data_IF_096264567385
#
_entry.id   IF_096264567385
#
_cell.length_a   1.000
_cell.length_b   1.000
_cell.length_c   1.000
_cell.angle_alpha   90.00
_cell.angle_beta   90.00
_cell.angle_gamma   90.00
#
_symmetry.space_group_name_H-M   'P 1'
#
loop_
_entity.id
_entity.type
_entity.pdbx_description
1 polymer ?
#
# COMPACT_ATOMS: atom_id res chain seq x y z
N UNK A 1 -14.56 -6.54 -2.81
CA UNK A 1 -13.34 -6.00 -3.01
C UNK A 1 -12.67 -4.76 -3.94
N UNK A 2 -12.83 -3.83 -4.21
CA UNK A 2 -12.42 -2.66 -4.62
C UNK A 2 -10.85 -3.61 -5.95
N UNK A 3 -10.01 -4.45 -5.29
CA UNK A 3 -9.28 -4.72 -6.07
C UNK A 3 -9.72 -5.65 -7.26
N UNK A 4 -10.78 -6.42 -6.76
CA UNK A 4 -11.43 -7.41 -7.81
C UNK A 4 -12.49 -6.82 -8.87
N UNK A 5 -12.78 -5.00 -8.74
CA UNK A 5 -13.17 -4.12 -9.56
C UNK A 5 -12.44 -4.17 -10.81
N UNK A 6 -11.34 -3.28 -10.55
CA UNK A 6 -10.36 -2.92 -11.53
C UNK A 6 -9.99 -4.22 -11.73
N UNK A 7 -9.23 -5.26 -11.09
CA UNK A 7 -8.63 -6.88 -12.57
C UNK A 7 -10.06 -7.30 -13.27
N UNK A 8 -11.28 -6.71 -13.45
CA UNK A 8 -12.13 -7.11 -14.03
C UNK A 8 -12.69 -6.17 -14.77
N UNK A 9 -11.60 -4.88 -14.85
CA UNK A 9 -12.25 -3.63 -15.59
C UNK A 9 -10.55 -4.07 -16.59
N UNK A 10 -9.61 -4.20 -15.92
CA UNK A 10 -8.12 -4.79 -16.62
C UNK A 10 -8.17 -5.84 -17.48
N UNK A 11 -8.82 -7.08 -17.08
CA UNK A 11 -9.53 -8.16 -18.04
C UNK A 11 -10.31 -7.84 -19.37
N UNK A 12 -11.02 -7.30 -19.20
CA UNK A 12 -11.84 -6.77 -20.22
C UNK A 12 -11.53 -5.51 -21.19
N UNK A 13 -10.92 -4.11 -20.92
CA UNK A 13 -10.78 -3.30 -21.27
C UNK A 13 -9.28 -2.64 -21.84
N UNK A 14 -8.22 -3.14 -20.65
CA UNK A 14 -6.75 -3.02 -20.50
C UNK A 14 -5.95 -4.83 -20.58
N UNK A 15 -6.00 -5.82 -21.52
CA UNK A 15 -6.24 -6.93 -21.46
C UNK A 15 -4.58 -7.25 -21.58
N UNK A 16 -3.15 -5.85 -21.73
CA UNK A 16 -1.95 -6.07 -21.59
C UNK A 16 -1.60 -5.66 -19.94
N UNK A 17 -2.37 -5.43 -19.54
CA UNK A 17 -1.86 -5.18 -17.95
C UNK A 17 -2.36 -6.45 -17.19
N UNK A 18 -2.97 -7.27 -17.57
CA UNK A 18 -3.32 -8.78 -17.08
C UNK A 18 -2.39 -8.56 -15.89
N UNK A 19 -1.06 -9.27 -16.59
CA UNK A 19 0.06 -10.12 -16.19
C UNK A 19 0.75 -8.90 -15.21
N UNK A 20 0.84 -7.65 -15.19
CA UNK A 20 1.24 -6.80 -14.15
C UNK A 20 0.50 -6.87 -13.18
N UNK A 21 -0.92 -6.54 -13.15
CA UNK A 21 -1.64 -7.02 -11.92
C UNK A 21 -1.91 -8.29 -11.37
N UNK A 22 -1.64 -9.34 -11.81
CA UNK A 22 -1.69 -10.73 -11.65
C UNK A 22 -0.03 -10.75 -10.39
N UNK A 23 0.57 -9.89 -10.66
CA UNK A 23 1.93 -9.68 -9.84
C UNK A 23 1.64 -8.55 -8.50
N UNK A 24 0.87 -8.43 -8.82
CA UNK A 24 0.45 -6.86 -7.57
C UNK A 24 0.31 -7.84 -6.52
N UNK A 25 0.70 -7.09 -5.17
CA UNK A 25 1.06 -7.74 -3.72
C UNK A 25 -0.23 -6.87 -3.37
N UNK A 26 -1.28 -7.69 -2.41
CA UNK A 26 -2.31 -6.82 -2.02
C UNK A 26 -2.28 -7.13 -0.56
N UNK A 27 -1.89 -5.41 0.35
CA UNK A 27 -1.72 -5.46 1.24
C UNK A 27 -3.11 -5.19 1.67
N UNK A 28 -3.22 -5.65 3.71
CA UNK A 28 -4.26 -4.98 4.50
C UNK A 28 -3.69 -4.51 5.44
N UNK A 29 -3.55 -3.40 5.65
CA UNK A 29 -3.76 -2.86 7.15
C UNK A 29 -4.50 -2.93 8.48
N UNK A 30 -3.88 -3.55 9.51
CA UNK A 30 -4.72 -4.03 10.48
C UNK A 30 -5.25 -2.77 11.39
N UNK A 31 -5.12 -1.50 10.98
CA UNK A 31 -5.10 -0.51 11.26
C UNK A 31 -5.80 0.87 10.57
N UNK A 32 -6.61 1.84 11.07
CA UNK A 32 -6.40 2.95 9.97
C UNK A 32 -5.55 3.95 10.05
N UNK A 33 -5.10 4.32 8.89
CA UNK A 33 -3.94 5.44 8.67
C UNK A 33 -3.88 6.31 9.83
N UNK A 34 -4.93 6.97 9.49
CA UNK A 34 -4.97 8.22 10.28
C UNK A 34 -4.56 8.69 12.37
N UNK A 35 -4.71 6.80 12.25
CA UNK A 35 -4.33 6.40 14.05
C UNK A 35 -2.77 6.35 13.90
N UNK A 36 -2.42 5.91 13.08
CA UNK A 36 -0.75 4.85 13.01
C UNK A 36 0.09 6.38 12.24
N UNK A 37 -0.25 6.72 11.33
CA UNK A 37 0.18 8.26 10.49
C UNK A 37 0.37 9.18 10.99
N UNK A 38 1.06 10.13 11.69
CA UNK A 38 0.79 11.50 12.07
C UNK A 38 1.61 12.34 11.09
N UNK A 39 0.96 13.50 11.31
CA UNK A 39 1.85 14.70 10.82
C UNK A 39 2.78 15.28 11.19
N UNK A 40 3.98 15.19 10.50
CA UNK A 40 5.29 15.31 11.10
C UNK A 40 6.08 13.81 10.99
N UNK A 41 5.38 13.16 11.22
CA UNK A 41 6.04 11.32 11.48
C UNK A 41 7.54 11.57 10.40
N UNK A 42 7.48 11.59 9.26
CA UNK A 42 8.05 10.85 8.75
C UNK A 42 9.09 12.37 7.52
N UNK A 43 10.44 12.17 7.55
CA UNK A 43 11.20 13.43 6.86
C UNK A 43 11.36 12.95 5.45
N UNK A 44 11.99 14.17 4.89
CA UNK A 44 12.39 13.63 3.43
C UNK A 44 13.88 12.97 3.33
N UNK A 45 14.21 12.49 4.16
CA UNK A 45 15.18 11.34 4.59
C UNK A 45 14.46 10.07 4.45
N UNK A 46 13.38 10.28 5.14
CA UNK A 46 12.56 8.94 4.66
C UNK A 46 11.97 8.53 3.69
N UNK A 47 11.52 9.52 3.23
CA UNK A 47 11.31 9.48 1.53
C UNK A 47 11.86 9.29 0.46
N UNK A 48 13.06 9.84 0.45
CA UNK A 48 14.72 9.61 -0.19
C UNK A 48 15.20 7.82 -0.03
N UNK A 49 14.64 7.96 0.85
CA UNK A 49 15.01 5.79 1.61
C UNK A 49 13.51 4.84 1.24
N UNK A 50 12.73 5.56 0.85
CA UNK A 50 11.59 4.90 0.45
C UNK A 50 11.64 3.85 -0.49
N UNK A 51 10.64 2.42 -0.52
CA UNK A 51 11.27 1.48 -1.55
C UNK A 51 9.32 0.54 -1.24
N UNK A 52 8.85 0.18 -2.44
CA UNK A 52 8.20 -0.51 -2.30
C UNK A 52 8.51 -2.14 -1.31
N UNK A 53 8.07 -2.98 -0.50
CA UNK A 53 8.09 -4.28 -0.57
C UNK A 53 8.01 -4.86 -2.01
N UNK A 54 7.34 -4.64 -2.46
CA UNK A 54 6.79 -5.37 -3.96
C UNK A 54 6.94 -4.38 -4.77
N UNK A 55 7.78 -4.64 -6.46
CA UNK A 55 7.34 -3.57 -6.84
C UNK A 55 6.25 -3.46 -7.80
N UNK A 56 5.00 -3.77 -7.50
CA UNK A 56 3.35 -3.80 -7.44
C UNK A 56 2.94 -3.63 -6.25
N UNK A 57 2.30 -2.31 -5.78
CA UNK A 57 1.59 -3.18 -4.14
C UNK A 57 0.25 -2.64 -4.31
N UNK A 58 -0.87 -3.06 -3.80
CA UNK A 58 -1.74 -2.43 -3.83
C UNK A 58 -2.34 -2.26 -2.29
N UNK A 59 -3.08 -1.42 -1.89
CA UNK A 59 -3.22 -1.62 -0.34
C UNK A 59 -4.90 -1.46 -0.74
N UNK A 60 -5.65 -2.27 0.14
CA UNK A 60 -7.13 -1.69 0.05
C UNK A 60 -7.90 -1.48 1.92
N UNK A 61 -7.92 -1.20 1.85
CA UNK A 61 -8.93 -0.44 3.10
C UNK A 61 -10.49 -0.69 2.83
N UNK A 62 -11.61 -0.13 3.49
CA UNK A 62 -12.43 -0.11 3.77
C UNK A 62 -13.22 0.89 2.72
N UNK A 63 -12.90 1.71 2.36
CA UNK A 63 -12.99 2.70 1.53
C UNK A 63 -12.64 3.15 0.15
N UNK A 64 -11.03 2.73 -0.18
CA UNK A 64 -10.40 2.79 -0.90
C UNK A 64 -9.34 1.38 -1.43
N UNK A 65 -8.86 1.52 -2.54
CA UNK A 65 -7.88 0.75 -2.73
C UNK A 65 -6.79 1.25 -3.90
N UNK A 66 -5.78 1.83 -3.36
CA UNK A 66 -4.64 2.25 -4.10
C UNK A 66 -3.52 1.55 -3.93
N UNK A 67 -3.04 1.53 -6.00
CA UNK A 67 -2.19 0.60 -6.40
C UNK A 67 -0.80 1.64 -6.50
N UNK A 68 0.02 0.67 -6.39
CA UNK A 68 1.74 1.82 -6.27
C UNK A 68 2.38 0.70 -7.36
N UNK A 69 2.95 1.33 -8.29
CA UNK A 69 4.09 0.68 -9.37
C UNK A 69 5.49 1.29 -9.53
N UNK A 70 6.64 0.66 -9.06
CA UNK A 70 7.52 1.46 -9.25
C UNK A 70 8.03 1.85 -10.73
N UNK A 71 8.68 2.79 -11.02
CA UNK A 71 8.49 3.43 -12.59
C UNK A 71 9.95 2.96 -13.29
N UNK A 72 10.82 2.18 -12.29
CA UNK A 72 11.80 1.28 -12.22
C UNK A 72 12.40 0.54 -11.55
N UNK A 73 13.47 -0.78 -12.14
CA UNK A 73 13.53 -1.34 -11.27
C UNK A 73 13.34 -1.51 -9.61
N UNK A 74 13.73 -1.96 -8.92
CA UNK A 74 13.70 -1.24 -7.34
C UNK A 74 13.93 -0.32 -7.42
N UNK A 75 12.86 0.59 -7.80
CA UNK A 75 12.93 1.92 -7.56
C UNK A 75 13.12 2.40 -6.03
N UNK A 76 13.99 3.45 -5.51
CA UNK A 76 14.22 4.05 -3.96
C UNK A 76 13.50 5.59 -4.42
N UNK A 77 13.22 5.79 -3.09
CA UNK A 77 12.08 7.26 -3.34
C UNK A 77 11.39 7.66 -4.80
N UNK A 78 11.01 8.39 -4.49
CA UNK A 78 10.24 9.26 -5.74
C UNK A 78 11.21 10.13 -6.89
N UNK A 79 12.61 10.15 -6.59
CA UNK A 79 13.40 10.97 -7.78
C UNK A 79 12.78 10.40 -9.10
N UNK A 80 12.19 9.14 -9.48
CA UNK A 80 11.79 8.86 -10.58
C UNK A 80 10.11 9.04 -10.19
N UNK A 81 9.44 8.85 -11.45
CA UNK A 81 7.86 8.86 -10.99
C UNK A 81 7.14 7.41 -10.69
N UNK A 82 6.77 7.69 -9.60
CA UNK A 82 5.71 6.11 -9.39
C UNK A 82 4.62 6.15 -9.83
N UNK A 83 3.85 5.33 -10.57
CA UNK A 83 2.78 5.36 -10.94
C UNK A 83 1.85 4.70 -10.28
N UNK A 84 0.36 5.67 -10.04
CA UNK A 84 -0.81 5.15 -9.22
C UNK A 84 -1.68 4.99 -9.68
N UNK A 85 -2.48 3.83 -9.53
CA UNK A 85 -4.18 3.90 -9.55
C UNK A 85 -4.90 3.62 -8.43
N UNK A 86 -5.78 4.67 -8.21
CA UNK A 86 -6.70 5.09 -6.95
C UNK A 86 -8.20 4.40 -7.07
N UNK A 87 -8.36 3.53 -6.53
CA UNK A 87 -10.17 2.81 -6.75
C UNK A 87 -11.36 3.18 -5.34
N UNK A 88 -12.18 4.09 -5.63
CA UNK A 88 -13.43 4.35 -4.85
C UNK A 88 -14.47 3.65 -5.55
N UNK A 89 -15.77 3.82 -4.29
CA UNK A 89 -16.60 3.00 -4.51
C UNK A 89 -17.39 4.18 -4.34
N UNK A 90 -18.31 4.84 -5.35
CA UNK A 90 -18.80 6.06 -5.27
C UNK A 90 -19.99 6.66 -4.57
N UNK A 91 -20.89 5.00 -4.31
CA UNK A 91 -22.09 4.35 -3.49
C UNK A 91 -21.84 3.87 -2.37
N UNK A 92 -20.12 4.30 -1.70
CA UNK A 92 -20.06 3.58 -0.50
C UNK A 92 -20.62 3.98 0.67
N UNK A 93 -20.84 3.46 1.81
CA UNK A 93 -21.63 3.34 3.77
C UNK A 93 -20.69 4.22 4.29
N UNK A 94 -19.15 4.73 3.61
CA UNK A 94 -18.45 5.20 5.12
C UNK A 94 -18.76 6.75 4.55
N UNK A 95 -19.38 7.89 4.89
CA UNK A 95 -19.26 8.97 4.71
C UNK A 95 -18.16 10.37 5.54
N UNK A 96 -17.12 9.30 6.56
CA UNK A 96 -16.24 10.04 7.26
C UNK A 96 -15.30 9.54 6.55
N UNK A 97 -14.65 8.52 6.08
CA UNK A 97 -13.74 8.28 5.56
C UNK A 97 -13.61 9.55 4.42
N UNK A 98 -14.19 10.21 3.97
CA UNK A 98 -14.37 10.96 2.99
C UNK A 98 -14.87 12.96 3.01
N UNK A 99 -14.33 13.22 3.83
CA UNK A 99 -15.20 14.65 4.40
C UNK A 99 -14.51 15.84 3.29
N UNK A 100 -13.43 15.46 2.50
CA UNK A 100 -13.09 16.50 1.25
C UNK A 100 -13.59 16.23 -0.15
N UNK A 101 -13.77 14.70 -0.41
CA UNK A 101 -14.83 14.71 -1.61
C UNK A 101 -16.44 14.53 -1.38
N UNK A 102 -17.37 14.31 -0.14
CA UNK A 102 -17.94 14.52 0.04
C UNK A 102 -19.24 15.64 0.17
N UNK A 103 -18.19 16.37 0.01
CA UNK A 103 -19.19 17.55 -0.54
C UNK A 103 -19.65 18.01 -1.85
N UNK A 104 -19.75 17.52 -2.50
CA UNK A 104 -19.64 17.63 -3.86
C UNK A 104 -20.99 16.71 -4.42
N UNK A 105 -20.98 15.83 -3.84
CA UNK A 105 -21.89 14.46 -4.53
C UNK A 105 -23.01 14.71 -3.41
N UNK A 106 -23.88 15.19 -4.11
CA UNK A 106 -25.57 15.03 -3.57
C UNK A 106 -25.82 13.85 -2.81
N UNK A 107 -27.20 13.96 -2.52
CA UNK A 107 -27.82 12.72 -1.93
C UNK A 107 -28.46 11.71 -2.64
N UNK A 108 -28.95 12.48 -3.97
CA UNK A 108 -29.42 11.75 -5.51
C UNK A 108 -27.82 10.99 -5.90
N UNK A 109 -27.38 12.25 -5.77
CA UNK A 109 -26.21 11.12 -6.80
C UNK A 109 -25.51 9.78 -6.30
N UNK A 110 -25.57 9.94 -4.45
CA UNK A 110 -25.12 8.85 -4.10
C UNK A 110 -26.00 7.78 -3.80
N UNK A 111 -27.09 7.81 -3.92
CA UNK A 111 -27.80 6.88 -4.34
C UNK A 111 -28.29 6.17 -5.36
N UNK A 112 -27.42 7.18 -6.38
CA UNK A 112 -27.45 6.57 -7.89
C UNK A 112 -26.33 5.83 -8.43
N UNK A 113 -25.82 6.46 -7.12
CA UNK A 113 -23.97 5.41 -7.19
C UNK A 113 -24.18 4.16 -6.67
N UNK A 114 -24.90 4.32 -5.85
CA UNK A 114 -25.38 3.12 -4.98
C UNK A 114 -25.97 2.00 -5.97
N UNK A 115 -27.51 2.48 -6.59
CA UNK A 115 -27.93 1.80 -7.22
C UNK A 115 -27.44 1.06 -8.66
N UNK A 116 -26.54 1.80 -9.19
CA UNK A 116 -25.36 1.41 -10.32
C UNK A 116 -24.49 1.07 -9.76
N UNK A 117 -24.09 0.58 -8.68
CA UNK A 117 -22.77 0.12 -8.38
C UNK A 117 -21.35 1.22 -8.63
N UNK A 118 -21.39 2.35 -8.73
CA UNK A 118 -20.55 3.05 -9.66
C UNK A 118 -18.93 3.21 -8.95
N UNK A 119 -18.00 2.57 -9.62
CA UNK A 119 -16.99 2.95 -9.16
C UNK A 119 -15.72 3.93 -9.95
N UNK A 120 -15.10 5.27 -8.95
CA UNK A 120 -13.67 5.60 -9.83
C UNK A 120 -12.77 5.09 -9.80
N UNK A 121 -12.01 5.05 -10.79
CA UNK A 121 -10.68 4.83 -11.16
C UNK A 121 -9.88 5.73 -11.50
N UNK A 122 -8.93 6.71 -11.04
CA UNK A 122 -7.95 7.58 -10.79
C UNK A 122 -6.57 7.07 -10.96
N UNK A 123 -6.24 7.31 -12.43
CA UNK A 123 -4.77 7.13 -13.09
C UNK A 123 -3.95 8.06 -12.61
N UNK A 124 -2.93 8.28 -12.46
CA UNK A 124 -1.53 9.02 -12.12
C UNK A 124 -0.18 9.02 -11.58
N UNK A 125 0.70 9.89 -11.45
CA UNK A 125 1.92 9.27 -11.15
C UNK A 125 2.57 10.52 -10.11
N UNK A 126 3.39 10.30 -8.59
CA UNK A 126 4.20 10.79 -7.99
C UNK A 126 5.32 10.63 -8.65
N UNK A 127 6.17 12.19 -7.98
CA UNK A 127 7.31 12.53 -7.81
C UNK A 127 7.71 13.16 -6.81
N UNK A 128 8.47 13.25 -6.11
CA UNK A 128 9.23 13.94 -4.76
C UNK A 128 9.60 15.14 -5.16
N UNK A 129 9.20 16.23 -4.60
CA UNK A 129 9.68 17.65 -4.74
C UNK A 129 10.82 17.95 -3.87
N UNK A 130 12.05 18.50 -4.59
CA UNK A 130 13.04 19.16 -3.66
C UNK A 130 12.73 20.50 -3.11
N UNK A 131 12.47 20.57 -1.51
CA UNK A 131 12.44 21.67 -0.54
C UNK A 131 13.61 22.96 -0.67
N UNK A 132 13.86 24.26 -0.73
CA UNK A 132 14.40 25.34 -0.21
C UNK A 132 14.89 25.03 0.86
N UNK A 133 16.34 25.20 0.73
CA UNK A 133 17.02 25.22 1.99
C UNK A 133 16.71 24.75 3.75
N UNK A 134 17.04 23.49 4.32
CA UNK A 134 17.10 23.31 5.40
C UNK A 134 15.81 22.77 6.17
N UNK A 135 14.28 22.45 5.30
CA UNK A 135 13.12 21.96 5.63
C UNK A 135 13.57 20.57 5.99
N UNK A 136 12.56 19.64 6.89
CA UNK A 136 12.82 18.66 7.59
C UNK A 136 11.43 17.70 6.52
N UNK A 137 10.51 18.12 6.67
CA UNK A 137 9.54 17.63 6.30
C UNK A 137 9.54 17.05 4.73
N UNK A 138 9.36 15.99 4.22
CA UNK A 138 8.83 15.63 2.75
C UNK A 138 7.58 16.69 2.37
N UNK A 139 7.54 16.38 0.81
CA UNK A 139 7.22 16.66 -0.41
C UNK A 139 6.99 16.21 -1.07
N UNK A 140 5.95 15.40 -1.59
CA UNK A 140 5.10 14.86 -3.05
C UNK A 140 4.12 15.57 -3.81
N UNK A 141 4.73 15.61 -4.95
CA UNK A 141 3.98 16.41 -6.13
C UNK A 141 3.53 14.90 -6.66
N UNK A 142 2.11 15.27 -7.06
CA UNK A 142 1.24 14.50 -7.56
C UNK A 142 0.51 14.83 -8.86
N UNK A 143 0.20 13.74 -9.74
CA UNK A 143 -0.71 14.40 -11.24
C UNK A 143 -1.58 13.46 -11.32
N UNK A 144 -2.97 14.01 -11.92
CA UNK A 144 -4.31 12.59 -12.11
C UNK A 144 -4.02 13.00 -13.62
N UNK A 145 -3.95 11.64 -14.83
CA UNK A 145 -3.83 11.91 -15.56
C UNK A 145 -5.02 11.30 -16.00
N UNK A 146 -5.44 10.32 -15.63
CA UNK A 146 -6.95 10.32 -16.29
C UNK A 146 -7.60 9.73 -15.03
N UNK A 147 -9.63 9.77 -15.08
CA UNK A 147 -10.28 9.42 -14.34
C UNK A 147 -11.42 8.75 -15.06
N UNK A 148 -11.20 7.71 -14.38
CA UNK A 148 -13.07 6.96 -15.24
C UNK A 148 -14.15 6.47 -13.91
N UNK A 149 -14.88 6.60 -14.67
CA UNK A 149 -16.25 6.10 -13.88
C UNK A 149 -16.51 4.98 -14.57
N UNK A 150 -16.84 3.68 -13.67
CA UNK A 150 -17.55 2.79 -14.12
C UNK A 150 -19.05 2.02 -13.48
N UNK A 151 -19.70 1.30 -13.75
CA UNK A 151 -20.90 0.57 -13.11
C UNK A 151 -20.60 -0.37 -12.68
N UNK A 152 -21.17 -1.53 -11.95
CA UNK A 152 -21.25 -2.82 -11.77
C UNK A 152 -21.06 -3.42 -12.53
N UNK A 153 -21.47 -3.49 -13.80
CA UNK A 153 -21.69 -4.08 -15.24
C UNK A 153 -20.47 -4.18 -15.62
N UNK A 154 -19.18 -2.32 -15.12
CA UNK A 154 -17.90 -2.50 -15.84
C UNK A 154 -18.01 -1.83 -17.40
N UNK A 155 -19.43 -0.99 -17.30
CA UNK A 155 -19.42 -0.57 -18.38
C UNK A 155 -18.91 1.19 -18.15
N UNK A 156 -18.31 1.72 -19.44
CA UNK A 156 -17.36 3.01 -18.88
C UNK A 156 -18.58 4.11 -19.09
N UNK A 157 -18.51 4.09 -17.89
CA UNK A 157 -19.79 6.01 -17.94
C UNK A 157 -19.32 7.49 -18.38
N UNK A 158 -18.09 7.69 -17.49
CA UNK A 158 -17.37 8.74 -17.70
C UNK A 158 -15.44 8.55 -17.72
N UNK A 159 -14.63 9.07 -19.31
CA UNK A 159 -13.39 8.80 -19.49
C UNK A 159 -13.00 10.04 -19.73
N UNK A 160 -12.37 10.63 -18.43
CA UNK A 160 -11.98 12.30 -18.26
C UNK A 160 -10.44 12.13 -18.48
N UNK A 161 -9.27 12.42 -19.52
CA UNK A 161 -8.43 13.20 -19.34
C UNK A 161 -7.35 14.22 -18.35
N UNK A 162 -6.49 14.53 -18.72
CA UNK A 162 -6.02 15.67 -17.28
C UNK A 162 -6.54 17.29 -18.38
N UNK A 163 -6.85 16.92 -19.69
CA UNK A 163 -7.21 18.39 -20.29
C UNK A 163 -8.77 18.35 -19.69
N UNK A 164 -9.43 17.55 -19.90
CA UNK A 164 -10.93 17.19 -19.84
C UNK A 164 -11.43 17.50 -18.24
N UNK A 165 -10.39 17.03 -17.41
CA UNK A 165 -10.51 17.16 -15.38
C UNK A 165 -10.61 18.59 -15.66
N UNK A 166 -9.50 19.61 -15.93
CA UNK A 166 -9.46 20.89 -15.70
C UNK A 166 -10.25 21.77 -15.91
N UNK A 167 -11.47 21.43 -16.90
CA UNK A 167 -12.71 22.17 -17.15
C UNK A 167 -14.01 21.36 -16.56
N UNK A 168 -14.23 20.73 -15.18
CA UNK A 168 -15.10 19.58 -14.29
C UNK A 168 -15.03 21.25 -13.23
N UNK A 169 -16.17 21.64 -12.89
CA UNK A 169 -16.03 22.07 -11.51
C UNK A 169 -15.61 21.07 -10.02
N UNK A 170 -15.07 21.58 -9.11
CA UNK A 170 -14.75 21.38 -8.26
C UNK A 170 -13.48 20.09 -8.37
N UNK A 171 -12.71 20.03 -10.16
CA UNK A 171 -11.94 18.87 -9.89
C UNK A 171 -10.34 19.19 -9.53
N UNK A 172 -10.69 20.04 -8.87
CA UNK A 172 -9.14 20.31 -8.08
C UNK A 172 -9.35 19.40 -6.93
N UNK A 173 -10.63 19.80 -6.32
CA UNK A 173 -10.52 18.99 -4.92
C UNK A 173 -10.78 17.62 -4.99
N UNK A 174 -11.18 17.40 -6.17
CA UNK A 174 -10.97 15.56 -6.32
C UNK A 174 -9.81 14.98 -6.93
N UNK A 175 -9.19 15.77 -7.29
CA UNK A 175 -7.50 15.21 -8.12
C UNK A 175 -7.05 15.56 -6.52
N UNK A 176 -6.96 16.23 -5.90
CA UNK A 176 -6.90 16.66 -4.29
C UNK A 176 -6.84 15.05 -3.30
N UNK A 177 -8.34 14.72 -3.37
CA UNK A 177 -8.73 13.60 -2.60
C UNK A 177 -8.12 12.24 -3.15
N UNK A 178 -7.90 12.02 -4.39
CA UNK A 178 -7.41 11.12 -5.44
C UNK A 178 -5.80 10.68 -4.81
N UNK A 179 -5.62 12.19 -4.76
CA UNK A 179 -3.74 12.40 -4.70
C UNK A 179 -3.06 11.93 -2.76
N UNK A 180 -4.04 12.59 -1.89
CA UNK A 180 -4.38 12.42 -0.38
C UNK A 180 -4.66 10.72 -0.32
N UNK A 181 -5.22 9.62 -1.05
CA UNK A 181 -4.95 8.54 -1.12
C UNK A 181 -4.29 7.59 -1.25
N UNK A 182 -3.54 8.48 -2.51
CA UNK A 182 -2.10 8.14 -2.62
C UNK A 182 -0.81 8.23 -1.92
N UNK A 183 -0.98 9.26 -1.17
CA UNK A 183 0.24 9.83 -0.36
C UNK A 183 0.27 9.07 0.86
N UNK A 184 -0.83 8.96 1.45
CA UNK A 184 -1.53 7.99 2.52
C UNK A 184 -1.05 6.63 2.39
N UNK A 185 -1.25 6.19 1.04
CA UNK A 185 -0.46 4.38 1.09
C UNK A 185 0.95 5.16 1.05
N UNK A 186 1.56 5.52 0.42
CA UNK A 186 3.38 6.05 0.57
C UNK A 186 3.69 6.03 2.33
N UNK A 187 2.68 6.51 2.68
CA UNK A 187 3.23 6.93 4.55
C UNK A 187 3.17 5.74 5.20
N UNK A 188 1.35 4.81 4.67
CA UNK A 188 1.45 3.77 5.19
C UNK A 188 2.98 2.41 5.35
N UNK A 189 3.60 2.70 3.88
CA UNK A 189 4.42 1.88 3.61
C UNK A 189 5.92 2.34 4.34
N UNK A 190 5.93 3.72 4.22
CA UNK A 190 7.02 4.40 4.87
C UNK A 190 7.15 4.11 6.50
N UNK A 191 5.59 3.48 7.07
CA UNK A 191 5.51 3.00 8.45
C UNK A 191 6.64 1.95 8.91
N UNK A 192 6.59 0.80 7.83
CA UNK A 192 6.96 -0.23 8.24
C UNK A 192 8.84 0.08 7.31
N UNK A 193 8.91 0.36 6.74
CA UNK A 193 10.59 0.76 6.44
C UNK A 193 11.07 1.13 7.07
N UNK A 194 10.80 2.46 7.99
CA UNK A 194 11.45 2.84 9.06
C UNK A 194 10.98 2.28 10.43
N UNK A 195 9.82 1.26 10.51
CA UNK A 195 9.90 0.43 12.03
C UNK A 195 10.15 -0.55 11.80
N UNK A 196 11.57 -1.47 12.01
CA UNK A 196 11.73 -2.96 12.08
C UNK A 196 11.32 -3.90 12.83
N UNK A 197 10.23 -3.32 13.68
CA UNK A 197 9.36 -4.03 14.32
C UNK A 197 8.37 -4.60 13.76
N UNK A 198 8.10 -4.29 12.66
CA UNK A 198 7.05 -4.36 11.98
C UNK A 198 7.82 -5.68 10.62
N UNK A 199 7.26 -6.55 10.90
CA UNK A 199 7.00 -7.97 9.54
C UNK A 199 6.30 -8.01 8.65
N UNK A 200 6.34 -8.24 7.74
CA UNK A 200 5.07 -9.22 6.65
C UNK A 200 4.83 -10.34 6.63
N UNK A 201 3.65 -10.20 7.04
CA UNK A 201 3.14 -12.03 6.83
C UNK A 201 2.03 -11.89 5.93
N UNK A 202 2.54 -13.03 5.47
CA UNK A 202 1.81 -13.32 4.03
C UNK A 202 0.89 -14.39 4.47
N UNK A 203 -0.45 -14.26 4.43
CA UNK A 203 -1.88 -15.14 4.67
C UNK A 203 -1.84 -15.51 2.70
N UNK A 204 -2.47 -16.67 2.70
CA UNK A 204 -2.39 -17.19 1.42
C UNK A 204 -3.73 -18.38 1.88
N UNK A 205 -4.31 -18.68 0.89
CA UNK A 205 -5.03 -19.90 0.90
C UNK A 205 -4.05 -21.46 0.31
N UNK A 206 -4.42 -22.55 1.81
CA UNK A 206 -2.99 -23.50 1.72
C UNK A 206 -3.49 -24.30 0.42
N UNK A 207 -4.79 -24.39 -0.30
CA UNK A 207 -4.74 -24.85 -1.63
C UNK A 207 -5.42 -23.58 -2.68
N UNK A 208 -4.00 -22.72 -3.58
CA UNK A 208 -4.15 -21.50 -4.72
C UNK A 208 -5.05 -22.30 -5.57
N UNK A 209 -5.60 -21.43 -5.90
CA UNK A 209 -6.18 -21.98 -7.25
C UNK A 209 -5.82 -20.93 -8.57
N UNK A 210 -5.28 -21.64 -9.13
CA UNK A 210 -4.51 -21.13 -10.65
C UNK A 210 -5.87 -20.44 -11.54
N UNK A 211 -5.04 -18.90 -11.42
CA UNK A 211 -5.61 -18.30 -12.66
C UNK A 211 -5.67 -19.03 -13.95
N UNK A 212 -6.69 -18.99 -14.71
CA UNK A 212 -7.20 -19.23 -16.33
C UNK A 212 -6.14 -18.20 -17.17
N UNK A 213 -5.41 -18.73 -17.88
CA UNK A 213 -4.89 -17.75 -18.87
C UNK A 213 -5.69 -16.42 -19.23
N UNK A 214 -5.12 -15.24 -18.81
CA UNK A 214 -5.96 -13.88 -18.95
C UNK A 214 -6.92 -13.76 -17.82
N UNK A 215 -6.65 -14.17 -16.70
CA UNK A 215 -7.60 -13.53 -15.66
C UNK A 215 -6.42 -13.41 -14.63
N UNK A 216 -6.86 -12.54 -13.62
CA UNK A 216 -6.41 -12.36 -12.47
C UNK A 216 -6.90 -12.85 -11.31
N UNK A 217 -6.32 -13.21 -10.71
CA UNK A 217 -6.36 -14.18 -9.12
C UNK A 217 -6.99 -13.05 -8.32
N UNK A 218 -8.49 -12.95 -8.00
CA UNK A 218 -9.67 -12.93 -6.87
C UNK A 218 -9.28 -12.50 -5.80
N UNK A 219 -8.98 -11.53 -4.85
CA UNK A 219 -8.64 -11.40 -3.51
C UNK A 219 -8.86 -12.27 -2.87
N UNK A 220 -9.85 -12.89 -2.56
CA UNK A 220 -10.18 -14.29 -1.36
C UNK A 220 -8.68 -15.96 -1.94
N UNK A 221 -8.35 -15.45 -3.03
CA UNK A 221 -8.07 -16.59 -3.42
C UNK A 221 -6.61 -16.42 -3.54
N UNK A 222 -6.36 -15.24 -3.34
CA UNK A 222 -4.65 -14.54 -3.40
C UNK A 222 -4.10 -14.16 -1.85
N UNK A 223 -2.70 -14.86 -2.19
CA UNK A 223 -2.01 -14.32 -0.92
C UNK A 223 -2.13 -12.79 -0.21
N UNK A 224 -2.53 -12.69 0.83
CA UNK A 224 -2.65 -11.33 1.09
C UNK A 224 -1.34 -10.43 2.36
N UNK A 225 -0.86 -9.61 2.03
CA UNK A 225 0.57 -9.17 2.98
C UNK A 225 0.00 -8.22 4.11
N UNK A 226 0.26 -8.39 5.43
CA UNK A 226 0.16 -8.02 6.44
C UNK A 226 0.80 -7.30 7.51
N UNK A 227 1.35 -6.00 7.81
CA UNK A 227 2.18 -5.59 8.57
C UNK A 227 1.88 -6.10 9.77
N UNK A 228 2.60 -6.59 10.54
CA UNK A 228 2.31 -6.73 12.22
C UNK A 228 3.67 -7.16 12.84
N UNK A 229 3.66 -6.45 14.19
CA UNK A 229 4.48 -6.79 14.72
C UNK A 229 5.01 -8.56 15.11
N UNK A 230 5.73 -9.07 15.87
CA UNK A 230 6.28 -10.59 16.25
C UNK A 230 5.25 -11.08 17.26
N UNK A 231 4.62 -10.50 18.07
CA UNK A 231 3.53 -11.32 19.00
C UNK A 231 1.94 -11.13 18.49
N UNK A 232 1.92 -10.49 17.95
CA UNK A 232 0.87 -10.50 16.93
C UNK A 232 0.42 -11.66 15.71
N UNK A 233 1.42 -11.59 15.31
CA UNK A 233 2.08 -12.51 14.65
C UNK A 233 2.05 -14.18 14.85
N UNK A 234 2.55 -14.16 16.07
CA UNK A 234 2.79 -15.34 16.72
C UNK A 234 1.38 -16.00 17.39
N UNK A 235 0.44 -14.72 17.87
CA UNK A 235 -0.81 -15.02 18.12
C UNK A 235 -1.59 -15.44 16.92
N UNK A 236 -1.57 -14.66 15.81
CA UNK A 236 -2.29 -15.41 14.67
C UNK A 236 -1.71 -16.78 14.36
N UNK A 237 -0.31 -17.23 14.38
CA UNK A 237 0.12 -18.81 13.82
C UNK A 237 -0.03 -19.60 14.75
N UNK A 238 -0.62 -19.30 16.19
CA UNK A 238 -1.07 -20.00 17.56
C UNK A 238 0.20 -20.72 17.82
N UNK A 239 1.40 -19.95 17.58
CA UNK A 239 2.64 -20.18 17.94
C UNK A 239 2.73 -20.02 19.39
N UNK A 240 3.11 -20.79 20.55
CA UNK A 240 3.17 -20.22 22.00
C UNK A 240 4.43 -19.19 22.12
N UNK A 241 4.69 -17.95 22.91
CA UNK A 241 6.01 -17.44 22.92
C UNK A 241 7.10 -18.12 23.63
N UNK A 242 8.48 -18.03 22.73
CA UNK A 242 9.28 -19.16 23.09
C UNK A 242 9.78 -18.77 24.90
N UNK A 243 8.72 -19.87 25.82
CA UNK A 243 8.63 -19.96 27.47
C UNK A 243 10.26 -19.87 27.37
N UNK A 244 10.88 -18.52 28.58
CA UNK A 244 11.93 -18.41 29.05
C UNK A 244 13.17 -19.31 28.41
N UNK A 245 13.97 -18.01 27.73
CA UNK A 245 15.58 -17.73 27.83
C UNK A 245 15.77 -18.43 28.75
N UNK A 246 16.93 -19.49 29.03
CA UNK A 246 17.56 -19.72 30.23
C UNK A 246 18.45 -18.69 30.58
N UNK A 247 18.82 -18.78 32.22
CA UNK A 247 19.21 -17.65 33.22
C UNK A 247 20.38 -16.60 32.32
N UNK A 248 20.80 -17.29 31.28
CA UNK A 248 21.87 -16.55 30.89
C UNK A 248 21.49 -15.77 30.14
N UNK A 249 20.10 -14.48 30.10
CA UNK A 249 20.39 -13.11 30.07
C UNK A 249 20.69 -12.55 28.55
N UNK A 250 20.13 -12.71 27.79
CA UNK A 250 20.09 -12.31 26.16
C UNK A 250 19.59 -12.64 25.59
N UNK A 251 17.77 -12.23 25.57
CA UNK A 251 16.89 -12.38 24.78
C UNK A 251 16.99 -12.38 23.43
N UNK A 252 16.94 -12.92 22.00
CA UNK A 252 17.70 -12.85 20.61
C UNK A 252 16.17 -11.57 19.88
N UNK A 253 17.27 -10.45 19.41
CA UNK A 253 16.35 -9.43 18.90
C UNK A 253 15.96 -9.90 17.61
N UNK A 254 14.16 -9.58 17.78
CA UNK A 254 13.90 -9.67 16.38
C UNK A 254 13.97 -8.23 15.52
N UNK A 255 14.22 -8.44 14.49
CA UNK A 255 14.05 -7.31 13.31
C UNK A 255 13.95 -8.05 12.05
N UNK A 256 13.18 -6.85 11.22
CA UNK A 256 12.96 -6.60 9.93
C UNK A 256 14.29 -6.38 9.61
N UNK A 257 14.72 -7.05 8.24
CA UNK A 257 15.67 -5.99 7.21
C UNK A 257 15.36 -4.44 7.40
N UNK A 258 16.61 -4.05 7.53
CA UNK A 258 16.58 -2.75 7.69
C UNK A 258 18.15 -1.61 7.18
N UNK A 259 18.11 -0.37 7.10
CA UNK A 259 19.21 0.29 6.93
C UNK A 259 19.68 1.29 8.08
N UNK A 260 20.66 1.17 8.56
CA UNK A 260 21.04 1.63 10.04
C UNK A 260 22.77 2.65 9.66
N UNK A 261 22.22 3.91 10.18
CA UNK A 261 23.77 4.70 9.91
C UNK A 261 23.95 4.31 11.37
N UNK A 262 25.38 4.12 11.44
CA UNK A 262 25.93 3.89 12.49
C UNK A 262 26.76 5.22 13.26
N UNK A 263 26.24 5.88 14.37
CA UNK A 263 26.44 6.94 15.27
C UNK A 263 27.18 6.22 16.43
N UNK A 264 28.01 5.10 16.23
CA UNK A 264 28.66 4.86 17.74
C UNK A 264 29.94 5.15 17.76
N UNK A 265 30.26 5.65 18.57
CA UNK A 265 32.14 5.88 19.50
C UNK A 265 32.68 4.49 19.12
N UNK A 266 32.22 3.67 19.41
CA UNK A 266 32.87 2.47 19.31
C UNK A 266 33.61 1.83 18.07
N UNK A 267 33.19 3.40 16.56
CA UNK A 267 33.20 3.21 15.22
C UNK A 267 33.75 4.32 14.78
N UNK A 268 34.98 4.74 14.90
CA UNK A 268 35.09 6.13 15.00
C UNK A 268 34.89 6.60 12.99
N UNK A 269 35.91 5.44 12.94
CA UNK A 269 35.74 4.92 11.26
C UNK A 269 35.01 4.85 10.03
N UNK A 270 33.98 4.28 10.73
CA UNK A 270 32.64 4.05 9.91
C UNK A 270 31.49 5.20 10.52
N UNK A 271 31.34 5.86 11.22
CA UNK A 271 30.63 6.63 11.75
C UNK A 271 29.91 7.48 10.67
N UNK A 272 28.47 7.54 10.21
CA UNK A 272 28.03 8.07 9.13
C UNK A 272 27.48 7.18 8.25
N UNK A 273 28.76 6.16 8.29
CA UNK A 273 28.13 4.69 7.28
C UNK A 273 27.06 4.02 7.48
N UNK A 274 26.35 3.82 6.24
CA UNK A 274 25.24 3.01 6.22
C UNK A 274 25.66 1.75 6.07
N UNK A 275 25.20 0.74 7.13
CA UNK A 275 24.93 -0.79 6.76
C UNK A 275 23.54 -1.15 6.82
N UNK A 276 23.39 -2.21 5.87
CA UNK A 276 22.39 -3.02 6.31
C UNK A 276 22.18 -3.94 7.00
N UNK A 277 21.08 -4.12 8.25
CA UNK A 277 20.93 -4.66 9.03
C UNK A 277 19.94 -5.94 8.32
N UNK A 278 20.52 -7.49 8.41
CA UNK A 278 19.57 -8.35 8.13
C UNK A 278 18.80 -8.87 9.14
N UNK A 279 17.64 -9.16 8.47
CA UNK A 279 16.40 -9.60 8.87
C UNK A 279 16.65 -10.81 10.17
N UNK A 280 16.15 -11.14 11.43
CA UNK A 280 15.88 -11.80 12.27
C UNK A 280 14.45 -12.62 12.92
N UNK A 281 13.95 -13.49 12.39
CA UNK A 281 13.12 -13.94 12.64
C UNK A 281 13.35 -15.27 14.05
N UNK A 282 12.90 -15.62 14.83
CA UNK A 282 12.55 -16.46 15.88
C UNK A 282 11.05 -17.14 15.54
N UNK A 283 11.76 -18.20 15.36
CA UNK A 283 10.48 -19.48 15.91
C UNK A 283 10.11 -19.89 14.10
N UNK A 284 8.78 -20.38 13.99
CA UNK A 284 8.72 -21.30 12.36
C UNK A 284 8.33 -20.03 11.37
N UNK A 285 8.81 -19.78 10.60
CA UNK A 285 8.68 -18.55 9.73
C UNK A 285 7.35 -19.34 8.44
N UNK A 286 6.90 -20.32 8.53
CA UNK A 286 6.02 -20.71 7.77
C UNK A 286 4.99 -21.81 8.49
N UNK A 287 3.69 -21.38 8.67
CA UNK A 287 2.76 -22.59 9.52
C UNK A 287 1.74 -22.66 8.74
N UNK A 288 0.83 -23.49 8.91
CA UNK A 288 -0.56 -24.26 7.62
C UNK A 288 -1.24 -23.74 9.06
N UNK A 289 -2.31 -23.38 9.15
CA UNK A 289 -3.39 -22.98 10.20
C UNK A 289 -4.80 -23.57 9.70
N UNK A 290 -4.99 -24.63 9.57
CA UNK A 290 -6.42 -25.12 8.78
C UNK A 290 -6.53 -25.03 7.48
N UNK A 291 -7.50 -23.68 6.92
CA UNK A 291 -7.52 -24.28 5.10
C UNK A 291 -6.57 -22.97 4.94
N UNK A 292 -5.53 -22.37 5.60
CA UNK A 292 -4.83 -20.90 5.73
C UNK A 292 -3.45 -20.91 5.79
N UNK A 293 -2.06 -21.43 4.75
CA UNK A 293 -0.83 -20.71 5.05
C UNK A 293 -0.60 -19.29 5.61
N UNK A 294 0.60 -19.36 6.56
CA UNK A 294 0.96 -17.81 7.08
C UNK A 294 2.65 -18.84 6.74
N UNK A 295 2.78 -17.33 6.37
CA UNK A 295 4.22 -16.80 5.95
C UNK A 295 5.18 -15.75 6.13
N UNK A 296 5.75 -15.81 7.51
CA UNK A 296 6.69 -14.42 7.71
C UNK A 296 7.67 -14.12 6.63
N UNK A 297 7.76 -13.08 5.83
CA UNK A 297 8.51 -13.06 4.75
C UNK A 297 9.81 -11.90 5.01
N UNK A 298 10.72 -12.42 5.23
CA UNK A 298 12.33 -11.58 5.75
C UNK A 298 13.17 -11.20 4.34
N UNK A 299 12.60 -11.81 3.18
CA UNK A 299 13.44 -11.17 1.92
C UNK A 299 12.49 -10.03 1.00
N UNK A 300 12.17 -9.70 1.94
CA UNK A 300 11.43 -7.78 1.70
C UNK A 300 11.34 -6.81 2.59
#
# INVERSE_FOLDING_TARGET
MLFDKLAGFVERHVPQMVELMEKTALFDFPYQAHETVRPGMFTQDDLDQFFLPFSQVAIEDRATCTFLFDGVEKQIGLSSPRCFIDVIALGGSDPEAFQDYNRAINSQMRQWAQQEALHQFAFGRLVSVELPGGHTDYKIAGYVDRLLIINGRGEILSDLNSGQMRLFPDAEAACRGVLGNAITAIEELMLINKNPEYFILERSPAKVRQAKKGRITRSPDRPHFVPLKPEAIRKIMGVKPSVESEPTGRKPHERRRHWRTLKSERFTRKRGERILIEAQWIGPSDVLVGKTRYRVRLDV
#
